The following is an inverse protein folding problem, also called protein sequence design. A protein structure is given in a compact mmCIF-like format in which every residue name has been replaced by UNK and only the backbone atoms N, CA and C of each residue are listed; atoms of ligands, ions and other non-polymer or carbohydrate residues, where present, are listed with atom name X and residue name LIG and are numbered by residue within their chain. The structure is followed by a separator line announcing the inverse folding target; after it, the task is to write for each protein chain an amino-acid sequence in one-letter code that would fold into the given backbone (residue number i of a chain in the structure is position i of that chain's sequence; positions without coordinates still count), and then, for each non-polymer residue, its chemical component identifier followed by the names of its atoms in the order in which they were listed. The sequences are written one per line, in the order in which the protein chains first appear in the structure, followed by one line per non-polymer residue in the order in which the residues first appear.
data_IF_538099550001
#
_entry.id   IF_538099550001
#
_cell.length_a   1.000
_cell.length_b   1.000
_cell.length_c   1.000
_cell.angle_alpha   90.00
_cell.angle_beta   90.00
_cell.angle_gamma   90.00
#
_symmetry.space_group_name_H-M   'P 1'
#
loop_
_entity.id
_entity.type
_entity.pdbx_description
1 polymer ?
#
# COMPACT_ATOMS: atom_id res chain seq x y z
N UNK A 1 -24.16 -0.87 4.91
CA UNK A 1 -22.73 -1.01 3.81
C UNK A 1 -22.09 0.43 3.69
N UNK A 2 -23.17 1.22 3.93
CA UNK A 2 -22.72 2.72 3.76
C UNK A 2 -21.48 3.57 4.43
N UNK A 3 -21.79 2.73 5.72
CA UNK A 3 -21.00 3.34 7.10
C UNK A 3 -19.74 2.65 7.41
N UNK A 4 -19.57 1.57 6.90
CA UNK A 4 -18.32 0.77 7.15
C UNK A 4 -17.01 0.76 7.71
N UNK A 5 -16.73 1.97 7.26
CA UNK A 5 -15.42 2.54 7.66
C UNK A 5 -15.77 3.24 9.55
N UNK A 6 -16.83 3.62 9.37
CA UNK A 6 -17.22 4.73 10.51
C UNK A 6 -17.89 3.63 11.88
N UNK A 7 -18.03 2.49 11.57
CA UNK A 7 -18.91 1.00 12.39
C UNK A 7 -17.01 0.58 12.43
N UNK A 8 -16.36 0.19 11.74
CA UNK A 8 -15.34 -0.59 11.61
C UNK A 8 -14.86 -1.39 13.11
N UNK A 9 -14.52 -0.54 14.04
CA UNK A 9 -14.60 -0.80 15.98
C UNK A 9 -15.24 -1.59 16.24
N UNK A 10 -16.82 -0.79 15.85
CA UNK A 10 -17.81 -1.84 16.26
C UNK A 10 -18.34 -3.26 15.67
N UNK A 11 -17.63 -2.88 13.88
CA UNK A 11 -17.65 -4.16 13.90
C UNK A 11 -16.87 -5.48 14.01
N UNK A 12 -15.72 -4.96 13.80
CA UNK A 12 -14.79 -5.87 14.34
C UNK A 12 -14.95 -6.68 16.27
N UNK A 13 -15.30 -5.50 16.68
CA UNK A 13 -15.97 -5.92 18.45
C UNK A 13 -16.92 -7.57 17.52
N UNK A 14 -18.02 -7.11 17.26
CA UNK A 14 -18.83 -8.40 16.78
C UNK A 14 -18.27 -9.28 15.93
N UNK A 15 -16.94 -8.96 15.37
CA UNK A 15 -16.16 -10.25 14.67
C UNK A 15 -15.53 -11.02 15.75
N UNK A 16 -14.85 -10.30 16.43
CA UNK A 16 -14.16 -10.81 18.00
C UNK A 16 -14.98 -11.08 18.58
N UNK A 17 -15.87 -10.92 19.26
CA UNK A 17 -17.33 -11.83 19.95
C UNK A 17 -17.60 -13.23 19.14
N UNK A 18 -17.94 -12.96 18.36
CA UNK A 18 -17.81 -13.90 17.31
C UNK A 18 -17.33 -15.49 17.20
N UNK A 19 -16.08 -14.95 16.79
CA UNK A 19 -14.45 -15.92 16.90
C UNK A 19 -14.56 -16.32 18.26
N UNK A 20 -14.76 -15.67 19.22
CA UNK A 20 -14.30 -15.93 20.59
C UNK A 20 -14.94 -17.50 21.62
N UNK A 21 -16.76 -17.11 20.78
CA UNK A 21 -17.80 -18.25 20.74
C UNK A 21 -17.53 -19.17 20.21
N UNK A 22 -17.32 -18.80 19.11
CA UNK A 22 -16.89 -19.97 18.38
C UNK A 22 -15.72 -21.13 18.50
N UNK A 23 -14.31 -20.52 19.16
CA UNK A 23 -13.41 -21.28 19.67
C UNK A 23 -13.55 -21.92 20.62
N UNK A 24 -14.34 -21.49 22.28
CA UNK A 24 -15.41 -21.67 23.32
C UNK A 24 -16.02 -23.14 22.70
N UNK A 25 -16.78 -23.04 21.53
CA UNK A 25 -17.47 -23.99 21.01
C UNK A 25 -16.48 -25.71 20.54
N UNK A 26 -15.99 -25.37 19.60
CA UNK A 26 -14.93 -26.43 18.76
C UNK A 26 -13.73 -26.42 20.06
N UNK A 27 -13.18 -25.69 21.06
CA UNK A 27 -12.40 -25.98 21.82
C UNK A 27 -10.89 -25.89 21.29
N UNK A 28 -11.04 -24.99 20.45
CA UNK A 28 -9.56 -24.09 20.23
C UNK A 28 -9.16 -23.46 20.92
N UNK A 29 -7.82 -23.51 21.46
CA UNK A 29 -6.95 -22.49 22.10
C UNK A 29 -6.92 -20.86 21.20
N UNK A 30 -7.35 -19.91 22.03
CA UNK A 30 -8.11 -18.82 21.96
C UNK A 30 -6.49 -17.58 21.02
N UNK A 31 -5.44 -18.35 21.96
CA UNK A 31 -3.70 -17.58 22.04
C UNK A 31 -3.62 -18.14 20.79
N UNK A 32 -3.64 -18.94 19.72
CA UNK A 32 -3.61 -19.13 18.69
C UNK A 32 -4.36 -19.02 17.62
N UNK A 33 -5.36 -18.00 17.84
CA UNK A 33 -6.27 -17.26 16.73
C UNK A 33 -5.69 -15.74 16.78
N UNK A 34 -5.24 -15.84 15.77
CA UNK A 34 -5.04 -14.29 15.24
C UNK A 34 -6.06 -14.02 14.39
N UNK A 35 -6.65 -12.55 14.95
CA UNK A 35 -7.84 -11.54 14.13
C UNK A 35 -7.18 -10.40 13.54
N UNK A 36 -7.18 -10.60 12.37
CA UNK A 36 -6.71 -9.17 11.84
C UNK A 36 -7.68 -8.30 11.23
N UNK A 37 -7.72 -7.13 11.03
CA UNK A 37 -8.05 -6.17 10.10
C UNK A 37 -7.25 -5.26 9.15
N UNK A 38 -8.14 -5.64 7.91
CA UNK A 38 -7.24 -5.25 6.68
C UNK A 38 -8.29 -4.02 5.96
N UNK A 39 -7.56 -2.64 6.01
CA UNK A 39 -9.16 -1.56 5.51
C UNK A 39 -8.06 -1.11 4.89
N UNK A 40 -8.61 -0.49 3.27
CA UNK A 40 -8.21 0.37 2.49
C UNK A 40 -8.98 1.54 1.96
N UNK A 41 -8.54 2.64 1.38
CA UNK A 41 -9.03 3.60 0.56
C UNK A 41 -8.54 3.60 -0.65
N UNK A 42 -9.10 4.01 -1.70
CA UNK A 42 -8.57 3.42 -3.29
C UNK A 42 -9.61 4.47 -3.82
N UNK A 43 -8.89 5.31 -4.81
CA UNK A 43 -9.04 6.77 -5.74
C UNK A 43 -7.87 6.79 -6.49
N UNK A 44 -8.53 7.47 -7.90
CA UNK A 44 -7.18 8.17 -8.39
C UNK A 44 -6.75 9.08 -8.43
N UNK A 45 -5.86 9.22 -9.01
CA UNK A 45 -4.71 10.31 -8.26
C UNK A 45 -5.54 11.87 -8.91
N UNK A 46 -5.28 11.96 -10.27
CA UNK A 46 -6.06 12.51 -11.01
C UNK A 46 -7.48 12.92 -11.44
N UNK A 47 -8.40 12.23 -10.56
CA UNK A 47 -9.86 12.28 -10.97
C UNK A 47 -10.55 13.68 -10.64
N UNK A 48 -9.91 14.41 -9.78
CA UNK A 48 -10.41 16.02 -10.17
C UNK A 48 -9.95 16.71 -11.61
N UNK A 49 -8.90 16.09 -12.56
CA UNK A 49 -8.48 16.34 -13.71
C UNK A 49 -9.76 16.12 -14.98
N UNK A 50 -10.30 15.02 -14.50
CA UNK A 50 -11.57 14.35 -15.41
C UNK A 50 -12.68 15.09 -14.96
N UNK A 51 -12.89 15.87 -14.19
CA UNK A 51 -14.24 16.51 -13.71
C UNK A 51 -14.89 15.60 -12.87
N UNK A 52 -14.38 15.02 -12.04
CA UNK A 52 -15.17 14.40 -10.95
C UNK A 52 -14.65 15.38 -10.15
N UNK A 53 -16.05 16.01 -9.30
CA UNK A 53 -15.91 16.75 -8.23
C UNK A 53 -16.51 15.86 -6.75
N UNK A 54 -16.20 16.84 -6.13
CA UNK A 54 -16.02 16.54 -4.74
C UNK A 54 -14.45 16.32 -3.63
N UNK A 55 -14.18 16.31 -2.28
CA UNK A 55 -13.68 16.52 -1.61
C UNK A 55 -13.85 15.95 -0.39
N UNK A 56 -13.06 14.64 -0.13
CA UNK A 56 -13.48 14.22 1.15
C UNK A 56 -11.83 14.37 1.97
N UNK A 57 -11.89 15.33 2.78
CA UNK A 57 -10.60 15.10 3.74
C UNK A 57 -10.95 14.34 4.86
N UNK A 58 -9.49 13.77 4.33
CA UNK A 58 -8.76 12.42 5.47
C UNK A 58 -8.26 12.30 6.26
N UNK A 59 -8.59 12.26 7.80
CA UNK A 59 -7.02 12.84 8.29
C UNK A 59 -5.86 11.39 8.47
N UNK A 60 -6.46 10.18 7.74
CA UNK A 60 -5.93 9.30 7.91
C UNK A 60 -5.39 8.83 9.17
N UNK A 61 -6.16 8.79 10.74
CA UNK A 61 -5.56 7.92 12.04
C UNK A 61 -5.26 6.71 11.47
N UNK A 62 -4.25 6.37 12.59
CA UNK A 62 -3.78 4.98 13.17
C UNK A 62 -5.27 4.43 13.12
N UNK A 63 -5.01 2.70 12.62
CA UNK A 63 -6.54 1.88 13.75
C UNK A 63 -6.39 2.18 15.02
N UNK A 64 -5.56 1.92 15.66
CA UNK A 64 -5.31 2.53 16.76
C UNK A 64 -6.05 2.83 17.13
N UNK A 65 -5.99 4.63 17.17
CA UNK A 65 -6.40 5.78 17.58
C UNK A 65 -7.74 5.78 17.06
N UNK A 66 -8.24 4.84 15.96
CA UNK A 66 -9.53 4.85 15.39
C UNK A 66 -10.61 3.83 16.28
N UNK A 67 -9.82 2.91 17.26
CA UNK A 67 -10.24 1.96 17.64
C UNK A 67 -10.49 2.56 19.17
N UNK A 68 -9.64 3.29 19.67
CA UNK A 68 -9.89 3.88 21.02
C UNK A 68 -10.68 4.59 21.32
N UNK A 69 -11.25 5.66 20.26
CA UNK A 69 -12.25 6.63 19.89
C UNK A 69 -13.47 5.88 19.87
N UNK A 70 -13.42 4.44 19.93
CA UNK A 70 -14.83 3.76 20.09
C UNK A 70 -14.33 2.82 21.28
N UNK A 71 -14.21 3.07 22.47
CA UNK A 71 -13.48 2.70 23.44
C UNK A 71 -13.33 1.44 23.50
N UNK A 72 -12.60 0.61 22.46
CA UNK A 72 -12.03 -0.46 22.02
C UNK A 72 -10.17 -0.39 22.21
N UNK A 73 -9.59 -1.12 23.25
CA UNK A 73 -8.31 -1.37 23.33
C UNK A 73 -8.11 -1.96 22.94
N UNK A 74 -6.59 -2.06 22.02
CA UNK A 74 -6.27 -3.20 21.28
C UNK A 74 -4.93 -3.83 22.13
N UNK A 75 -4.66 -4.95 22.16
CA UNK A 75 -4.01 -5.56 23.16
C UNK A 75 -2.38 -4.76 22.53
N UNK A 76 -1.46 -5.15 23.62
CA UNK A 76 0.09 -4.23 23.46
C UNK A 76 0.75 -5.05 22.21
N UNK A 77 0.55 -6.46 22.21
CA UNK A 77 1.24 -7.30 21.11
C UNK A 77 0.36 -6.51 19.42
N UNK A 78 0.00 -6.00 19.34
CA UNK A 78 -0.88 -5.58 18.27
C UNK A 78 0.03 -5.23 17.18
N UNK A 79 0.56 -6.03 16.02
CA UNK A 79 1.02 -5.94 14.57
C UNK A 79 0.14 -4.60 14.00
N UNK A 80 0.96 -3.46 13.51
CA UNK A 80 -0.17 -2.40 12.78
C UNK A 80 1.09 -1.98 11.57
N UNK A 81 0.55 -1.74 10.64
CA UNK A 81 0.92 -1.81 8.56
C UNK A 81 0.57 -0.70 8.42
N UNK A 82 0.90 0.40 7.75
CA UNK A 82 0.95 1.32 6.71
C UNK A 82 1.61 1.27 5.50
N UNK A 83 0.91 1.20 4.25
CA UNK A 83 1.31 0.85 2.81
C UNK A 83 0.31 1.61 2.11
N UNK A 84 1.12 2.07 0.95
CA UNK A 84 0.23 2.98 -0.67
C UNK A 84 0.71 1.59 -1.88
N UNK A 85 -0.48 0.78 -2.38
CA UNK A 85 -0.48 0.27 -3.48
C UNK A 85 -0.60 1.33 -4.34
N UNK A 86 0.33 1.64 -5.67
CA UNK A 86 -0.65 2.63 -6.70
C UNK A 86 0.08 1.16 -8.34
N UNK A 87 -1.18 1.48 -8.37
CA UNK A 87 -1.23 0.86 -10.09
C UNK A 87 -1.00 1.91 -11.02
N UNK A 88 0.09 1.88 -11.64
CA UNK A 88 0.26 2.88 -12.83
C UNK A 88 0.85 1.99 -14.52
N UNK A 89 -0.45 2.15 -14.79
CA UNK A 89 -0.94 0.95 -16.52
C UNK A 89 0.26 1.63 -17.48
N UNK A 90 0.51 0.87 -17.89
CA UNK A 90 1.39 0.91 -19.61
C UNK A 90 0.69 1.17 -20.28
N UNK A 91 0.65 1.88 -20.99
CA UNK A 91 -0.01 2.74 -22.13
C UNK A 91 1.19 2.65 -23.20
N UNK A 92 0.72 3.03 -24.42
CA UNK A 92 1.40 3.16 -25.66
C UNK A 92 2.41 3.98 -25.60
N UNK A 93 1.85 5.32 -24.86
CA UNK A 93 2.61 6.66 -25.01
C UNK A 93 3.99 6.37 -23.75
N UNK A 94 3.67 5.72 -22.73
CA UNK A 94 4.57 5.52 -21.72
C UNK A 94 5.77 4.96 -22.57
N UNK A 95 5.67 3.33 -23.06
CA UNK A 95 6.13 2.30 -23.94
C UNK A 95 7.50 3.42 -24.80
N UNK A 96 6.74 4.30 -25.28
CA UNK A 96 7.04 5.26 -26.35
C UNK A 96 8.55 6.10 -25.79
N UNK A 97 8.38 6.13 -24.33
CA UNK A 97 9.51 7.02 -23.43
C UNK A 97 10.73 6.71 -24.02
N UNK A 98 10.93 5.55 -24.23
CA UNK A 98 12.21 4.65 -24.42
C UNK A 98 12.09 4.69 -26.15
N UNK A 99 13.17 5.04 -26.74
CA UNK A 99 13.69 5.30 -27.79
C UNK A 99 13.41 4.24 -28.91
N UNK A 100 13.91 3.06 -28.13
CA UNK A 100 14.59 1.37 -28.54
C UNK A 100 13.64 0.27 -27.77
N UNK A 101 12.60 0.10 -28.58
CA UNK A 101 12.39 -1.17 -27.48
C UNK A 101 13.26 -2.17 -28.66
N UNK A 102 14.06 -2.36 -27.70
CA UNK A 102 14.80 -3.38 -28.53
C UNK A 102 13.75 -4.97 -29.29
N UNK A 103 14.23 -5.46 -30.25
CA UNK A 103 13.20 -6.22 -31.06
C UNK A 103 13.07 -8.02 -30.09
N UNK A 104 14.55 -7.68 -29.64
CA UNK A 104 15.19 -8.48 -28.63
C UNK A 104 13.55 -8.71 -27.41
N UNK A 105 12.34 -8.11 -27.33
CA UNK A 105 11.77 -8.64 -26.38
C UNK A 105 11.74 -7.85 -24.43
N UNK A 106 13.09 -7.15 -24.61
CA UNK A 106 13.85 -7.22 -23.17
C UNK A 106 13.02 -5.38 -23.02
N UNK A 107 12.08 -5.12 -21.99
CA UNK A 107 11.66 -4.25 -21.53
C UNK A 107 12.39 -3.70 -19.88
N UNK A 108 13.91 -3.95 -20.12
CA UNK A 108 14.45 -3.47 -18.51
C UNK A 108 14.61 -1.97 -18.44
N UNK A 109 15.23 -1.19 -19.57
CA UNK A 109 15.42 -0.27 -20.06
C UNK A 109 13.67 0.75 -19.89
N UNK A 110 12.74 0.22 -19.58
CA UNK A 110 11.47 0.37 -19.42
C UNK A 110 11.13 0.70 -17.79
N UNK A 111 11.46 -0.51 -17.30
CA UNK A 111 11.41 -0.31 -15.97
C UNK A 111 12.66 0.32 -15.23
N UNK A 112 13.37 0.27 -15.70
CA UNK A 112 14.70 1.22 -14.86
C UNK A 112 14.24 2.59 -15.19
N UNK A 113 13.59 3.29 -16.50
CA UNK A 113 12.99 4.33 -16.23
C UNK A 113 12.03 4.54 -15.07
N UNK A 114 10.83 4.01 -15.46
CA UNK A 114 9.83 4.16 -14.30
C UNK A 114 10.23 4.24 -12.60
N UNK A 115 10.94 2.91 -12.62
CA UNK A 115 11.84 2.62 -10.98
C UNK A 115 12.91 4.07 -10.23
N UNK A 116 13.23 4.67 -11.38
CA UNK A 116 14.28 5.87 -11.39
C UNK A 116 13.64 7.47 -11.22
N UNK A 117 12.42 7.33 -11.96
CA UNK A 117 11.29 8.39 -12.03
C UNK A 117 10.96 8.02 -10.47
N UNK A 118 10.29 6.52 -9.86
CA UNK A 118 9.64 6.58 -8.89
C UNK A 118 10.54 7.40 -7.55
N UNK A 119 11.72 6.34 -7.69
CA UNK A 119 12.46 6.11 -6.55
C UNK A 119 12.95 7.63 -6.03
N UNK A 120 13.36 8.17 -7.35
CA UNK A 120 13.69 9.98 -7.20
C UNK A 120 12.62 11.00 -7.05
N UNK A 121 11.50 10.70 -7.04
CA UNK A 121 10.16 11.81 -6.67
C UNK A 121 10.06 11.44 -5.14
N UNK A 122 10.26 9.85 -5.00
CA UNK A 122 10.27 9.37 -3.56
C UNK A 122 10.81 10.17 -2.33
N UNK A 123 12.05 9.81 -2.71
CA UNK A 123 13.35 10.84 -2.03
C UNK A 123 13.37 12.42 -1.95
N UNK A 124 12.82 12.79 -2.77
CA UNK A 124 12.53 14.28 -2.98
C UNK A 124 11.22 14.66 -1.99
N UNK A 125 10.80 13.85 -1.79
CA UNK A 125 9.52 14.02 -0.72
C UNK A 125 9.74 13.34 0.72
N UNK A 126 11.17 12.81 1.23
CA UNK A 126 11.41 12.19 2.18
C UNK A 126 10.75 10.92 2.28
N UNK A 127 10.37 10.01 1.41
CA UNK A 127 10.05 9.08 1.75
C UNK A 127 10.72 8.22 1.13
N UNK A 128 11.07 6.65 1.74
CA UNK A 128 12.49 5.96 1.73
C UNK A 128 12.20 4.46 1.60
N UNK A 129 11.12 4.34 1.93
CA UNK A 129 10.74 2.88 2.08
C UNK A 129 9.77 2.47 0.69
N UNK A 130 10.00 1.75 -0.24
CA UNK A 130 9.31 1.25 -1.48
C UNK A 130 9.47 0.13 -1.91
N UNK A 131 8.86 -0.11 -2.96
CA UNK A 131 8.99 -1.31 -4.11
C UNK A 131 8.51 -0.51 -5.41
N UNK A 132 9.24 -1.24 -6.22
CA UNK A 132 8.58 -1.12 -7.91
C UNK A 132 8.54 -2.47 -8.12
N UNK A 133 7.03 -2.97 -8.83
CA UNK A 133 6.63 -4.54 -8.89
C UNK A 133 6.50 -4.61 -10.55
N UNK A 134 7.22 -5.28 -11.16
CA UNK A 134 6.92 -5.35 -12.62
C UNK A 134 6.67 -7.22 -13.70
N UNK A 135 6.60 -7.86 -12.18
CA UNK A 135 6.14 -9.41 -13.00
C UNK A 135 4.82 -9.88 -13.09
N UNK A 136 3.93 -8.90 -12.85
CA UNK A 136 2.78 -9.60 -13.08
C UNK A 136 2.24 -10.26 -11.53
N UNK A 137 2.59 -10.60 -10.10
CA UNK A 137 2.15 -11.05 -9.55
C UNK A 137 1.55 -9.58 -8.71
N UNK A 138 0.47 -10.14 -7.82
CA UNK A 138 0.17 -9.32 -6.92
C UNK A 138 0.80 -8.94 -5.74
N UNK A 139 1.65 -8.07 -5.45
CA UNK A 139 2.14 -7.17 -4.08
C UNK A 139 1.40 -7.48 -2.89
N UNK A 140 2.20 -8.11 -1.55
CA UNK A 140 0.86 -7.91 -0.34
C UNK A 140 1.96 -7.84 0.61
N UNK A 141 2.04 -6.66 1.31
CA UNK A 141 2.56 -5.99 2.12
C UNK A 141 2.49 -6.46 3.52
N UNK A 142 3.51 -7.04 4.05
CA UNK A 142 3.23 -8.18 5.41
C UNK A 142 4.35 -7.71 6.34
N UNK A 143 4.09 -7.42 8.09
CA UNK A 143 5.09 -7.39 8.82
C UNK A 143 5.70 -8.75 9.20
N UNK A 144 7.33 -8.42 8.80
CA UNK A 144 8.09 -9.66 9.57
C UNK A 144 9.27 -8.86 10.15
N UNK A 145 10.16 -9.69 10.65
CA UNK A 145 10.87 -9.42 11.19
C UNK A 145 12.02 -8.70 10.33
N UNK A 146 12.27 -9.51 9.10
CA UNK A 146 13.39 -9.13 8.26
C UNK A 146 12.65 -8.34 6.70
N UNK A 147 13.21 -7.61 6.26
CA UNK A 147 13.03 -7.21 4.83
C UNK A 147 12.92 -8.23 3.98
N UNK A 148 12.22 -8.83 3.11
CA UNK A 148 11.88 -9.56 2.56
C UNK A 148 10.90 -10.16 1.27
N UNK A 149 11.58 -10.58 0.22
CA UNK A 149 10.54 -10.98 -1.22
C UNK A 149 10.45 -12.40 -1.08
N UNK A 150 9.02 -12.86 -1.06
CA UNK A 150 8.66 -14.28 -1.52
C UNK A 150 7.53 -14.20 -2.56
N UNK A 151 7.55 -14.75 -3.31
CA UNK A 151 6.70 -15.67 -4.37
C UNK A 151 6.14 -16.83 -3.74
N UNK A 152 3.90 -16.33 -3.99
CA UNK A 152 3.95 -17.67 -3.72
C UNK A 152 2.72 -17.56 -4.38
N UNK A 153 2.67 -18.92 -5.10
CA UNK A 153 1.43 -18.54 -6.36
C UNK A 153 1.61 -17.06 -7.03
N UNK A 154 -0.10 -16.56 -7.04
CA UNK A 154 0.22 -15.19 -7.98
C UNK A 154 0.37 -13.85 -7.04
N UNK A 155 1.08 -14.15 -5.40
CA UNK A 155 0.96 -13.41 -4.56
C UNK A 155 2.69 -12.91 -4.38
N UNK A 156 3.03 -11.78 -4.34
CA UNK A 156 4.28 -11.09 -3.95
C UNK A 156 4.01 -11.03 -2.65
N UNK A 157 4.90 -11.09 -1.54
CA UNK A 157 4.88 -10.76 0.04
C UNK A 157 5.99 -10.26 -0.02
N UNK A 158 5.93 -8.71 0.58
CA UNK A 158 6.96 -7.90 0.97
C UNK A 158 6.85 -8.18 2.52
N UNK A 159 7.62 -8.67 2.94
CA UNK A 159 8.21 -8.52 4.44
C UNK A 159 8.62 -7.31 4.45
N UNK A 160 7.96 -6.14 5.41
CA UNK A 160 8.23 -4.76 6.08
C UNK A 160 8.57 -5.08 7.70
N UNK A 161 9.22 -4.02 8.00
CA UNK A 161 9.40 -3.93 9.46
C UNK A 161 9.29 -2.64 9.75
N UNK A 162 8.20 -1.77 10.17
CA UNK A 162 7.81 -0.74 10.86
C UNK A 162 8.88 0.09 11.70
N UNK A 163 9.55 -0.99 12.63
CA UNK A 163 10.62 -0.58 13.12
C UNK A 163 11.91 -0.23 12.80
N UNK A 164 12.44 -1.07 12.15
CA UNK A 164 13.56 -0.71 11.58
C UNK A 164 13.30 0.60 10.28
N UNK A 165 14.31 1.12 10.83
CA UNK A 165 14.74 2.57 10.18
C UNK A 165 16.10 2.37 8.77
N UNK A 166 15.93 1.21 8.32
CA UNK A 166 16.44 0.74 6.98
C UNK A 166 15.71 1.53 6.28
N UNK A 167 16.47 2.19 5.18
CA UNK A 167 15.64 2.98 3.74
C UNK A 167 16.71 2.26 2.60
N UNK A 168 15.67 1.78 1.70
CA UNK A 168 15.69 1.01 0.44
C UNK A 168 14.16 1.06 -0.54
N UNK A 169 14.91 0.67 -1.80
CA UNK A 169 13.55 0.18 -2.61
C UNK A 169 13.79 -0.83 -3.05
N UNK A 170 13.06 -1.84 -3.26
CA UNK A 170 12.88 -3.36 -3.49
C UNK A 170 12.54 -2.99 -5.33
N UNK A 171 13.33 -2.98 -6.08
CA UNK A 171 13.49 -3.33 -7.88
C UNK A 171 12.37 -4.45 -8.02
N UNK A 172 11.66 -5.67 -8.77
CA UNK A 172 10.98 -6.61 -9.01
C UNK A 172 10.81 -6.56 -10.51
N UNK A 173 11.47 -7.08 -11.61
CA UNK A 173 10.37 -7.20 -12.44
C UNK A 173 10.87 -8.31 -13.56
N UNK A 174 10.51 -8.85 -14.17
CA UNK A 174 11.07 -9.75 -15.56
C UNK A 174 11.27 -8.94 -16.61
N UNK A 175 12.52 -9.05 -17.27
CA UNK A 175 12.99 -8.25 -18.37
C UNK A 175 11.98 -8.72 -19.50
N UNK A 176 12.08 -9.99 -19.21
CA UNK A 176 11.21 -10.23 -20.78
C UNK A 176 9.86 -10.56 -21.22
N UNK A 177 9.40 -9.76 -20.16
CA UNK A 177 7.48 -9.72 -19.76
C UNK A 177 7.30 -8.43 -19.39
N UNK A 178 6.36 -7.80 -20.68
CA UNK A 178 5.42 -6.77 -20.34
C UNK A 178 4.22 -7.10 -19.64
N UNK A 179 4.02 -6.44 -18.42
CA UNK A 179 2.97 -6.38 -17.74
C UNK A 179 1.99 -4.67 -18.09
N UNK A 180 0.96 -5.32 -18.02
CA UNK A 180 -0.09 -3.88 -18.04
C UNK A 180 -0.03 -3.07 -17.09
N UNK A 181 0.42 -3.14 -15.77
CA UNK A 181 0.55 -2.50 -14.67
C UNK A 181 2.15 -2.66 -14.11
N UNK A 182 2.69 -1.63 -13.40
CA UNK A 182 3.43 -1.55 -13.11
C UNK A 182 3.19 -1.04 -11.60
N UNK A 183 3.71 -1.76 -10.34
CA UNK A 183 2.95 -1.75 -9.09
C UNK A 183 3.97 -1.12 -8.46
N UNK A 184 3.72 0.36 -7.90
CA UNK A 184 4.65 0.75 -7.19
C UNK A 184 4.04 1.16 -5.67
N UNK A 185 4.58 0.76 -4.45
CA UNK A 185 4.81 0.16 -3.18
C UNK A 185 5.30 1.97 -2.35
N UNK A 186 4.69 2.01 -1.41
CA UNK A 186 5.64 2.90 -0.06
C UNK A 186 4.76 2.46 0.83
N UNK A 187 6.23 2.36 1.91
CA UNK A 187 5.39 1.82 3.25
C UNK A 187 5.59 2.41 4.11
N UNK A 188 4.88 2.86 5.08
CA UNK A 188 5.34 3.77 6.22
C UNK A 188 6.29 3.07 7.36
N UNK A 189 7.33 3.59 8.32
CA UNK A 189 8.07 3.48 9.00
C UNK A 189 7.71 3.94 10.58
N UNK A 190 7.86 3.88 11.65
CA UNK A 190 7.66 4.63 13.14
C UNK A 190 7.40 6.24 12.90
N UNK A 191 8.67 6.54 12.20
CA UNK A 191 8.68 7.87 11.62
C UNK A 191 7.79 8.82 10.97
N UNK A 192 7.00 7.92 9.94
CA UNK A 192 6.09 8.34 9.23
C UNK A 192 4.66 8.85 9.69
N UNK A 193 4.76 7.98 11.65
CA UNK A 193 3.34 8.47 12.63
C UNK A 193 3.70 9.56 13.10
N UNK A 194 2.97 10.65 12.52
CA UNK A 194 2.70 11.86 13.45
C UNK A 194 1.49 11.53 15.18
N UNK A 195 1.50 12.39 15.72
CA UNK A 195 0.61 12.30 16.67
C UNK A 195 -0.83 12.43 15.87
N UNK A 196 -0.99 12.85 15.23
CA UNK A 196 -2.43 12.99 14.31
C UNK A 196 -2.65 11.61 13.45
N UNK A 197 -1.39 10.77 13.11
CA UNK A 197 -1.66 9.58 12.54
C UNK A 197 -0.63 9.56 11.12
N UNK A 198 -1.18 8.71 10.51
CA UNK A 198 -0.45 9.08 8.81
C UNK A 198 -0.44 10.40 7.76
N UNK A 199 -1.21 11.27 8.04
CA UNK A 199 -1.72 12.24 7.12
C UNK A 199 -1.21 13.01 6.37
N UNK A 200 0.16 12.99 7.41
CA UNK A 200 1.70 13.72 6.67
C UNK A 200 2.45 12.86 5.91
N UNK A 201 2.58 11.17 5.80
CA UNK A 201 2.65 10.50 4.89
C UNK A 201 1.96 10.17 3.83
N UNK A 202 0.71 10.36 4.02
CA UNK A 202 -0.31 10.18 2.89
C UNK A 202 0.00 11.64 1.92
N UNK A 203 -0.10 12.73 2.15
CA UNK A 203 0.14 13.93 1.53
C UNK A 203 1.92 13.79 0.94
N UNK A 204 2.55 13.19 1.50
CA UNK A 204 4.12 13.11 0.72
C UNK A 204 3.96 12.51 -0.57
N UNK A 205 2.91 11.28 -0.44
CA UNK A 205 2.62 9.76 -1.44
C UNK A 205 2.12 10.60 -2.64
N UNK A 206 0.93 11.45 -2.22
CA UNK A 206 0.63 12.32 -3.20
C UNK A 206 1.30 13.40 -4.30
N UNK A 207 2.44 14.12 -3.53
CA UNK A 207 3.81 14.71 -3.98
C UNK A 207 3.68 14.28 -4.87
N UNK A 208 4.80 12.85 -4.27
CA UNK A 208 5.77 12.17 -4.58
C UNK A 208 5.27 11.69 -6.25
N UNK A 209 3.44 11.06 -6.19
CA UNK A 209 3.45 10.97 -7.70
C UNK A 209 2.88 11.85 -8.11
N UNK A 210 2.60 13.03 -7.68
CA UNK A 210 2.78 13.75 -8.67
C UNK A 210 4.00 14.40 -9.47
N UNK A 211 5.37 14.83 -9.14
CA UNK A 211 6.38 14.50 -9.64
C UNK A 211 7.05 13.51 -10.37
N UNK A 212 6.18 12.24 -9.94
CA UNK A 212 6.36 10.99 -10.91
C UNK A 212 5.60 11.05 -12.01
N UNK A 213 4.73 11.09 -12.27
CA UNK A 213 3.55 11.50 -13.17
C UNK A 213 4.31 12.67 -14.12
N UNK A 214 4.76 14.19 -13.64
CA UNK A 214 5.54 15.38 -14.60
C UNK A 214 6.32 14.27 -14.78
N UNK A 215 6.95 14.03 -14.42
CA UNK A 215 8.12 13.25 -14.77
C UNK A 215 8.31 12.20 -16.70
N UNK A 216 6.84 11.39 -16.17
CA UNK A 216 6.88 10.74 -17.22
C UNK A 216 5.80 10.83 -18.17
N UNK A 217 5.91 11.90 -18.05
CA UNK A 217 5.01 12.87 -19.15
C UNK A 217 3.53 12.55 -19.04
N UNK A 218 2.48 12.16 -17.68
CA UNK A 218 1.52 11.52 -17.48
C UNK A 218 0.33 12.80 -17.88
N UNK A 219 -0.92 11.66 -18.06
CA UNK A 219 -2.07 12.43 -19.37
C UNK A 219 -3.24 12.90 -18.02
N UNK A 220 -3.14 13.81 -17.24
CA UNK A 220 -3.82 13.68 -16.25
C UNK A 220 -5.50 13.51 -16.55
N UNK A 221 -5.61 13.68 -17.25
CA UNK A 221 -7.22 14.37 -18.08
C UNK A 221 -7.77 12.83 -18.55
N UNK A 222 -6.81 11.81 -18.99
CA UNK A 222 -6.78 10.78 -19.73
C UNK A 222 -6.68 9.21 -19.02
N UNK A 223 -5.40 9.28 -18.18
CA UNK A 223 -4.77 8.01 -17.58
C UNK A 223 -5.27 8.08 -16.03
N UNK A 224 -5.30 6.79 -15.93
CA UNK A 224 -5.41 6.34 -14.24
C UNK A 224 -4.73 6.02 -13.83
N UNK A 225 -4.45 6.79 -12.36
CA UNK A 225 -3.44 6.23 -11.32
C UNK A 225 -4.09 5.86 -10.05
N UNK A 226 -4.51 4.95 -9.86
CA UNK A 226 -5.36 4.41 -9.05
C UNK A 226 -4.39 4.16 -7.60
N UNK A 227 -4.79 5.02 -6.60
CA UNK A 227 -3.74 4.59 -5.37
C UNK A 227 -4.66 4.24 -4.10
N UNK A 228 -4.05 2.95 -3.66
CA UNK A 228 -5.05 2.12 -2.59
C UNK A 228 -3.79 2.73 -1.53
N UNK A 229 -4.30 3.24 -0.69
CA UNK A 229 -4.04 3.36 0.66
C UNK A 229 -4.79 2.15 1.95
N UNK A 230 -3.73 0.68 2.51
CA UNK A 230 -4.09 0.21 3.27
C UNK A 230 -3.49 0.75 4.66
N UNK A 231 -4.36 -0.12 5.43
CA UNK A 231 -3.82 0.02 6.93
C UNK A 231 -4.23 -1.39 7.52
N UNK A 232 -3.37 -1.97 8.28
CA UNK A 232 -3.50 -3.41 8.71
C UNK A 232 -3.50 -2.98 10.07
N UNK A 233 -4.03 -4.17 11.09
CA UNK A 233 -3.84 -4.79 12.09
C UNK A 233 -3.97 -5.84 12.62
N UNK A 234 -3.23 -7.07 13.20
CA UNK A 234 -3.43 -7.61 13.86
C UNK A 234 -2.81 -8.17 15.29
N UNK A 235 -3.51 -9.02 15.96
CA UNK A 235 -3.68 -9.56 17.21
C UNK A 235 -4.05 -11.10 17.50
N UNK A 236 -3.42 -11.48 18.54
CA UNK A 236 -4.17 -12.72 19.34
C UNK A 236 -5.31 -12.15 19.76
N UNK A 237 -6.07 -13.49 19.73
CA UNK A 237 -7.30 -12.97 20.28
C UNK A 237 -7.63 -12.73 22.07
N UNK A 238 -6.71 -13.62 22.70
CA UNK A 238 -6.50 -13.22 24.06
C UNK A 238 -4.65 -13.67 24.24
#
# INVERSE_FOLDING_TARGET
GTEIRVHSAKFHQKVKQSISKFSDQIGINKETVRICDHQHLTYDLFAKHKGVEGSQVHKFRSMTNRYLADEQNLPANTDALTYAVIDFPLNRRVRSLIKNEDESGCYNQLYTLIADAFISSAKKQKLYKGAVIANGLVPIVRKGEDENVIASGELLMLGSNPSLTSCGYTCKWESNKLVDTVQLIFTACDKDKTSHGYGKFVNQIELALRDFAQRLEFVNDKEEMLVRLHQHIGFYLD
#
